data_IF_087293160115
#
_entry.id   IF_087293160115
#
_cell.length_a   1.000
_cell.length_b   1.000
_cell.length_c   1.000
_cell.angle_alpha   90.00
_cell.angle_beta   90.00
_cell.angle_gamma   90.00
#
_symmetry.space_group_name_H-M   'P 1'
#
loop_
_entity.id
_entity.type
_entity.pdbx_description
1 polymer ?
#
# COMPACT_ATOMS: atom_id res chain seq x y z
N UNK A 1 11.52 16.49 7.10
CA UNK A 1 11.86 15.01 7.67
C UNK A 1 12.28 13.93 6.81
N UNK A 2 13.39 13.62 6.26
CA UNK A 2 13.70 13.07 5.51
C UNK A 2 13.04 11.40 5.32
N UNK A 3 12.80 10.81 6.58
CA UNK A 3 11.56 9.48 5.99
C UNK A 3 10.39 10.25 5.30
N UNK A 4 10.20 11.14 5.39
CA UNK A 4 8.52 10.88 5.31
C UNK A 4 8.59 11.36 3.26
N UNK A 5 9.49 11.83 3.16
CA UNK A 5 10.01 12.24 1.34
C UNK A 5 9.72 10.78 0.88
N UNK A 6 10.42 9.58 1.22
CA UNK A 6 10.62 8.62 0.96
C UNK A 6 9.37 8.03 0.40
N UNK A 7 8.46 7.68 1.50
CA UNK A 7 7.07 7.39 1.44
C UNK A 7 5.68 8.08 0.72
N UNK A 8 6.36 9.26 0.69
CA UNK A 8 5.45 10.58 -0.18
C UNK A 8 6.00 9.95 -1.59
N UNK A 9 6.89 9.85 -1.80
CA UNK A 9 7.11 9.58 -3.49
C UNK A 9 6.76 8.19 -4.18
N UNK A 10 6.86 7.05 -3.25
CA UNK A 10 6.32 6.11 -3.40
C UNK A 10 4.19 5.94 -3.44
N UNK A 11 3.61 6.76 -3.02
CA UNK A 11 2.13 6.76 -2.84
C UNK A 11 2.37 7.89 -4.00
N UNK A 12 2.74 9.14 -4.28
CA UNK A 12 2.68 10.06 -5.16
C UNK A 12 2.75 8.86 -6.82
N UNK A 13 3.30 7.93 -6.71
CA UNK A 13 4.36 7.20 -7.69
C UNK A 13 2.52 6.40 -8.60
N UNK A 14 2.04 5.75 -7.61
CA UNK A 14 1.06 4.71 -7.08
C UNK A 14 -0.30 5.42 -7.39
N UNK A 15 -0.30 6.98 -7.46
CA UNK A 15 -1.72 7.59 -7.03
C UNK A 15 -1.80 8.10 -8.77
N UNK A 16 -0.53 8.53 -9.06
CA UNK A 16 -0.18 9.03 -10.30
C UNK A 16 -0.57 7.97 -11.47
N UNK A 17 0.40 6.69 -11.59
CA UNK A 17 0.62 5.61 -12.11
C UNK A 17 -0.95 5.17 -12.15
N UNK A 18 -1.80 4.96 -11.51
CA UNK A 18 -3.30 4.47 -11.34
C UNK A 18 -4.18 5.77 -12.31
N UNK A 19 -3.76 6.80 -12.03
CA UNK A 19 -4.69 7.71 -12.82
C UNK A 19 -4.24 8.12 -14.14
N UNK A 20 -3.43 7.72 -14.61
CA UNK A 20 -2.85 7.43 -15.89
C UNK A 20 -3.23 6.29 -16.60
N UNK A 21 -3.25 5.07 -16.28
CA UNK A 21 -3.29 3.81 -16.52
C UNK A 21 -4.97 4.01 -17.10
N UNK A 22 -5.52 4.64 -16.01
CA UNK A 22 -6.97 4.55 -16.32
C UNK A 22 -7.70 5.97 -17.50
N UNK A 23 -6.37 6.51 -17.68
CA UNK A 23 -6.15 8.24 -18.70
C UNK A 23 -7.07 8.93 -18.09
N UNK A 24 -7.51 9.34 -16.93
CA UNK A 24 -8.21 10.49 -16.26
C UNK A 24 -7.17 11.96 -16.20
N UNK A 25 -7.78 13.00 -16.46
CA UNK A 25 -7.23 13.81 -15.99
C UNK A 25 -7.60 14.60 -14.40
N UNK A 26 -6.97 15.26 -14.42
CA UNK A 26 -6.94 15.60 -13.33
C UNK A 26 -8.43 15.96 -12.61
N UNK A 27 -9.33 16.79 -13.45
CA UNK A 27 -10.64 17.30 -13.47
C UNK A 27 -11.83 15.70 -13.37
N UNK A 28 -11.30 15.22 -13.84
CA UNK A 28 -12.28 13.99 -13.92
C UNK A 28 -12.05 12.96 -13.15
N UNK A 29 -10.60 13.06 -12.49
CA UNK A 29 -10.39 12.30 -10.94
C UNK A 29 -11.15 12.72 -9.81
N UNK A 30 -11.01 14.53 -10.03
CA UNK A 30 -11.71 14.86 -9.13
C UNK A 30 -13.22 15.30 -8.76
N UNK A 31 -13.49 15.41 -9.99
CA UNK A 31 -15.18 14.38 -9.93
C UNK A 31 -15.70 13.23 -9.23
N UNK A 32 -14.81 11.94 -9.69
CA UNK A 32 -15.05 10.68 -9.13
C UNK A 32 -14.38 10.59 -7.62
N UNK A 33 -13.96 11.27 -7.78
CA UNK A 33 -13.27 11.28 -6.11
C UNK A 33 -13.74 12.03 -5.38
N UNK A 34 -14.40 13.24 -5.82
CA UNK A 34 -14.55 14.33 -4.36
C UNK A 34 -13.31 15.10 -3.84
N UNK A 35 -12.46 14.97 -4.77
CA UNK A 35 -10.85 15.75 -3.80
C UNK A 35 -10.54 16.88 -5.37
N UNK A 36 -10.65 18.04 -4.84
CA UNK A 36 -10.38 19.12 -5.72
C UNK A 36 -9.33 18.69 -7.01
N UNK A 37 -9.30 19.07 -7.93
CA UNK A 37 -7.93 19.32 -9.03
C UNK A 37 -6.93 19.87 -8.54
N UNK A 38 -7.04 20.86 -7.55
CA UNK A 38 -5.79 21.34 -7.00
C UNK A 38 -5.26 20.46 -6.01
N UNK A 39 -6.08 19.88 -5.19
CA UNK A 39 -5.38 19.24 -4.41
C UNK A 39 -4.41 17.76 -5.08
N UNK A 40 -5.37 17.25 -5.85
CA UNK A 40 -4.46 15.72 -6.56
C UNK A 40 -3.07 16.59 -7.08
N UNK A 41 -3.23 17.88 -7.90
CA UNK A 41 -1.90 18.27 -8.59
C UNK A 41 -0.64 18.71 -7.69
N UNK A 42 -1.50 19.23 -6.28
CA UNK A 42 -0.57 19.13 -5.08
C UNK A 42 -0.02 17.78 -4.50
N UNK A 43 -0.12 16.86 -4.51
CA UNK A 43 -0.34 15.40 -4.26
C UNK A 43 1.16 15.07 -5.69
N UNK A 44 0.61 15.51 -6.97
CA UNK A 44 1.26 14.35 -7.55
C UNK A 44 2.58 15.14 -8.25
N UNK A 45 2.56 16.81 -8.31
CA UNK A 45 3.36 17.46 -8.68
C UNK A 45 4.59 18.16 -6.91
N UNK A 46 4.02 18.08 -6.19
CA UNK A 46 4.95 18.66 -5.17
C UNK A 46 4.75 17.80 -3.87
N UNK A 47 4.83 16.22 -4.55
CA UNK A 47 4.69 15.05 -2.89
C UNK A 47 3.90 15.71 -1.82
N UNK A 48 3.06 16.20 -2.27
CA UNK A 48 2.27 16.31 -0.24
C UNK A 48 1.36 15.77 -0.16
N UNK A 49 1.46 15.26 1.48
CA UNK A 49 1.31 14.11 1.16
C UNK A 49 -0.29 14.46 1.71
N UNK A 50 -1.37 13.27 1.31
CA UNK A 50 -2.84 13.79 1.28
C UNK A 50 -3.02 13.04 2.75
N UNK A 51 -4.47 13.72 3.20
CA UNK A 51 -4.92 13.37 4.34
C UNK A 51 -5.51 12.24 4.43
N UNK A 52 -5.30 11.25 5.53
CA UNK A 52 -6.23 9.67 5.21
C UNK A 52 -7.34 9.76 4.47
N UNK A 53 -8.22 10.93 4.97
CA UNK A 53 -9.71 10.82 4.51
C UNK A 53 -9.63 10.89 2.66
N UNK A 54 -8.77 12.08 2.34
CA UNK A 54 -8.38 12.21 1.07
C UNK A 54 -7.76 10.79 0.21
N UNK A 55 -6.45 9.80 0.64
CA UNK A 55 -6.32 9.16 0.34
C UNK A 55 -7.56 8.38 0.32
N UNK A 56 -8.31 8.07 1.21
CA UNK A 56 -9.29 6.83 0.98
C UNK A 56 -10.25 7.02 -0.61
N UNK A 57 -10.83 8.53 -0.03
CA UNK A 57 -11.79 9.13 -1.29
C UNK A 57 -11.00 8.86 -3.14
N UNK A 58 -9.98 9.15 -3.24
CA UNK A 58 -8.82 8.60 -4.51
C UNK A 58 -8.56 7.26 -4.53
N UNK A 59 -8.20 6.46 -3.63
CA UNK A 59 -8.23 4.85 -3.64
C UNK A 59 -9.42 4.16 -4.05
N UNK A 60 -10.84 4.78 -3.57
CA UNK A 60 -11.81 4.35 -3.94
C UNK A 60 -12.12 4.81 -5.53
N UNK A 61 -11.88 5.76 -5.63
CA UNK A 61 -12.32 5.90 -6.84
C UNK A 61 -11.22 6.15 -8.21
N UNK A 62 -10.44 5.58 -7.38
CA UNK A 62 -9.41 4.54 -8.47
C UNK A 62 -9.70 3.24 -8.93
N UNK A 63 -10.71 2.84 -7.82
CA UNK A 63 -11.02 1.09 -7.71
C UNK A 63 -9.92 0.31 -7.45
N UNK A 64 -8.38 1.35 -6.94
CA UNK A 64 -7.25 0.42 -6.39
C UNK A 64 -7.59 0.00 -4.73
N UNK A 65 -6.29 -1.14 -4.49
CA UNK A 65 -6.22 -1.74 -3.27
C UNK A 65 -5.00 -0.31 -2.49
N UNK A 66 -5.36 -0.84 -1.23
CA UNK A 66 -4.92 0.37 -0.26
C UNK A 66 -3.33 -0.26 -0.08
N UNK A 67 -3.67 -1.85 0.22
CA UNK A 67 -2.58 -2.11 0.78
C UNK A 67 -0.87 -2.04 0.09
N UNK A 68 -0.51 -1.78 -0.95
CA UNK A 68 0.79 -1.06 -1.35
C UNK A 68 1.04 0.33 -0.71
N UNK A 69 0.44 0.68 -0.62
CA UNK A 69 0.38 2.43 0.40
C UNK A 69 0.82 2.04 1.82
N UNK A 70 0.64 0.73 2.10
CA UNK A 70 0.90 1.01 3.78
C UNK A 70 1.74 -0.54 4.40
N UNK A 71 2.27 -1.40 2.77
CA UNK A 71 2.80 -2.65 3.06
C UNK A 71 3.71 -2.63 1.79
N UNK A 72 4.89 -3.02 1.83
CA UNK A 72 5.81 -3.33 0.74
C UNK A 72 5.66 -3.96 -0.25
N UNK A 73 5.50 -3.92 -1.33
CA UNK A 73 4.84 -4.58 -2.49
C UNK A 73 6.13 -5.52 -3.11
N UNK A 74 7.22 -5.10 -2.42
CA UNK A 74 8.57 -5.80 -2.82
C UNK A 74 8.24 -7.70 -2.85
N UNK A 75 7.54 -7.96 -2.67
CA UNK A 75 7.10 -9.73 -2.19
C UNK A 75 6.25 -10.02 -3.03
N UNK A 76 5.69 -9.53 -4.01
CA UNK A 76 4.74 -9.21 -4.61
C UNK A 76 5.09 -10.49 -5.88
N UNK A 77 6.36 -10.50 -6.00
CA UNK A 77 7.33 -10.98 -7.61
C UNK A 77 7.70 -12.15 -6.57
N UNK A 78 7.99 -12.36 -5.08
CA UNK A 78 8.56 -13.68 -4.97
C UNK A 78 7.69 -14.54 -4.80
N UNK A 79 8.42 -15.96 -5.23
CA UNK A 79 7.87 -17.37 -5.46
C UNK A 79 7.43 -17.55 -4.43
N UNK A 80 8.31 -18.05 -3.28
CA UNK A 80 8.33 -18.14 -2.00
C UNK A 80 7.23 -17.74 -1.14
N UNK A 81 6.74 -16.54 -0.97
CA UNK A 81 5.58 -15.83 -1.09
C UNK A 81 4.01 -16.09 -1.49
N UNK A 82 4.35 -16.47 -2.40
CA UNK A 82 2.88 -16.90 -3.25
C UNK A 82 3.02 -18.02 -2.84
N UNK A 83 3.75 -19.28 -3.14
CA UNK A 83 3.19 -20.51 -2.78
C UNK A 83 2.86 -20.79 -0.87
N UNK A 84 3.69 -19.90 -0.52
CA UNK A 84 3.00 -19.48 1.33
C UNK A 84 1.94 -19.24 1.20
N UNK A 85 1.34 -18.19 0.39
CA UNK A 85 -0.53 -18.08 0.40
C UNK A 85 -1.19 -19.17 0.01
N UNK A 86 -0.49 -19.81 -1.02
CA UNK A 86 -1.74 -20.83 -1.50
C UNK A 86 -1.65 -21.85 0.13
N UNK A 87 -0.72 -22.60 0.39
CA UNK A 87 -0.49 -23.52 1.44
C UNK A 87 -1.27 -22.93 2.20
N UNK A 88 -1.39 -21.40 2.85
CA UNK A 88 -2.01 -20.89 4.16
C UNK A 88 -3.41 -21.12 3.49
N UNK A 89 -3.95 -20.77 2.14
CA UNK A 89 -5.22 -20.62 1.71
C UNK A 89 -6.00 -22.09 2.01
N UNK A 90 -5.04 -23.14 2.38
CA UNK A 90 -5.67 -24.71 2.22
C UNK A 90 -5.43 -25.35 3.87
N UNK A 91 -5.07 -24.40 4.79
CA UNK A 91 -5.27 -24.65 5.84
C UNK A 91 -6.55 -24.47 6.78
N UNK A 92 -6.62 -25.46 8.11
CA UNK A 92 -8.05 -24.88 8.81
C UNK A 92 -7.58 -23.21 9.50
N UNK A 93 -8.69 -23.14 9.87
CA UNK A 93 -8.55 -21.84 10.82
C UNK A 93 -7.45 -22.27 11.93
N UNK A 94 -7.80 -23.41 12.76
CA UNK A 94 -6.69 -23.96 14.08
C UNK A 94 -5.44 -24.27 13.26
N UNK A 95 -5.21 -24.80 12.67
CA UNK A 95 -3.54 -24.46 11.71
C UNK A 95 -3.38 -22.74 11.49
N UNK A 96 -4.01 -22.36 10.83
CA UNK A 96 -3.56 -21.05 10.79
C UNK A 96 -3.41 -20.35 12.14
N UNK A 97 -3.85 -19.98 13.00
CA UNK A 97 -3.55 -19.87 14.11
C UNK A 97 -2.14 -20.59 14.97
N UNK A 98 -1.81 -21.79 14.83
CA UNK A 98 -0.80 -22.52 15.08
C UNK A 98 0.57 -21.41 14.33
N UNK A 99 0.51 -21.24 12.98
CA UNK A 99 1.23 -20.48 11.83
C UNK A 99 1.42 -19.47 12.18
N UNK A 100 0.18 -18.83 12.58
CA UNK A 100 0.82 -17.25 13.49
C UNK A 100 1.46 -17.25 14.37
N UNK A 101 1.75 -18.12 15.20
CA UNK A 101 2.07 -18.20 16.38
C UNK A 101 3.28 -18.20 16.37
N UNK A 102 3.47 -19.48 15.69
CA UNK A 102 5.18 -19.43 14.87
C UNK A 102 6.10 -18.60 14.33
N UNK A 103 4.79 -17.62 13.51
CA UNK A 103 5.90 -16.30 12.38
C UNK A 103 6.02 -15.24 13.40
N UNK A 104 5.22 -15.08 14.35
CA UNK A 104 4.84 -13.98 15.55
C UNK A 104 6.52 -14.40 16.25
N UNK A 105 6.55 -15.74 16.76
CA UNK A 105 7.68 -16.25 17.76
C UNK A 105 8.98 -15.65 16.92
N UNK A 106 9.26 -16.36 15.81
CA UNK A 106 10.52 -15.94 14.40
C UNK A 106 10.46 -14.77 14.51
N UNK A 107 9.67 -13.78 13.74
CA UNK A 107 9.85 -12.78 14.16
C UNK A 107 10.56 -11.69 15.16
N UNK A 108 9.72 -11.95 16.34
CA UNK A 108 10.30 -11.26 17.83
C UNK A 108 12.17 -11.48 18.04
N UNK A 109 12.21 -13.14 17.53
CA UNK A 109 13.39 -13.37 18.06
C UNK A 109 14.82 -12.98 16.69
N UNK A 110 13.98 -12.84 15.53
CA UNK A 110 14.98 -11.81 14.68
C UNK A 110 14.95 -10.54 14.92
N UNK A 111 14.00 -9.59 14.90
CA UNK A 111 14.26 -8.61 15.70
C UNK A 111 15.19 -8.17 17.02
N UNK A 112 15.10 -8.90 17.58
CA UNK A 112 15.96 -9.06 18.92
C UNK A 112 17.51 -9.03 18.21
N UNK A 113 17.69 -9.82 17.49
CA UNK A 113 19.34 -10.17 16.64
C UNK A 113 19.80 -9.07 16.30
N UNK A 114 18.69 -8.29 15.55
CA UNK A 114 18.78 -7.24 15.15
C UNK A 114 19.37 -6.00 15.48
N UNK A 115 18.83 -5.60 16.58
CA UNK A 115 18.76 -4.31 17.16
C UNK A 115 20.14 -4.52 18.18
N UNK A 116 20.96 -5.74 18.29
CA UNK A 116 21.56 -6.36 18.86
C UNK A 116 23.15 -5.84 18.17
#
# INVERSE_FOLDING_TARGET
>A
MAKSKKIDKDMVFRLKKARLDQKLTYDELSEKSGVSSRYIKEIENHGNVPSLEKLGQLIRALHISADPFFYPAALNDNLDYQRLLIYLSECTPDQITTILALVEAYLRTYKTHETE
#
